data_IF_566943841160
#
_entry.id   IF_566943841160
#
_cell.length_a   1.000
_cell.length_b   1.000
_cell.length_c   1.000
_cell.angle_alpha   90.00
_cell.angle_beta   90.00
_cell.angle_gamma   90.00
#
_symmetry.space_group_name_H-M   'P 1'
#
loop_
_entity.id
_entity.type
_entity.pdbx_description
1 polymer ?
#
# COMPACT_ATOMS: atom_id res chain seq x y z
N UNK A 1 15.81 -10.77 -17.93
CA UNK A 1 13.79 -10.29 -17.77
C UNK A 1 13.07 -10.72 -16.40
N UNK A 2 12.72 -10.27 -15.82
CA UNK A 2 12.04 -11.28 -14.25
C UNK A 2 10.60 -11.26 -14.75
N UNK A 3 10.34 -11.71 -15.93
CA UNK A 3 8.54 -11.45 -16.96
C UNK A 3 7.81 -12.11 -16.26
N UNK A 4 7.45 -12.86 -15.19
CA UNK A 4 6.58 -13.77 -15.16
C UNK A 4 6.64 -13.45 -13.16
N UNK A 5 7.48 -12.72 -12.58
CA UNK A 5 7.41 -12.83 -11.32
C UNK A 5 6.27 -11.82 -10.67
N UNK A 6 5.47 -11.56 -9.69
CA UNK A 6 4.12 -10.82 -9.20
C UNK A 6 4.65 -9.63 -8.87
N UNK A 7 4.96 -8.55 -9.43
CA UNK A 7 5.57 -7.37 -8.63
C UNK A 7 4.26 -6.60 -7.87
N UNK A 8 4.40 -6.07 -5.95
CA UNK A 8 3.84 -5.48 -5.34
C UNK A 8 4.49 -4.30 -5.15
N UNK A 9 3.71 -2.95 -5.14
CA UNK A 9 4.41 -2.25 -4.05
C UNK A 9 3.88 -1.79 -3.19
N UNK A 10 4.86 -1.32 -2.17
CA UNK A 10 4.15 -0.88 -0.66
C UNK A 10 4.51 0.57 -0.85
N UNK A 11 3.78 1.35 -0.21
CA UNK A 11 3.62 2.88 -0.55
C UNK A 11 3.84 3.00 1.05
N UNK A 12 4.78 4.05 1.52
CA UNK A 12 5.03 3.74 2.88
C UNK A 12 5.13 5.30 3.20
N UNK A 13 5.20 6.07 4.47
CA UNK A 13 5.08 7.26 4.68
C UNK A 13 3.53 8.27 4.66
N UNK A 14 2.42 7.04 3.99
CA UNK A 14 1.41 7.83 3.99
C UNK A 14 0.47 9.00 4.69
N UNK A 15 1.34 8.90 5.80
CA UNK A 15 0.99 10.28 7.29
C UNK A 15 1.42 11.40 6.81
N UNK A 16 2.91 10.99 6.45
CA UNK A 16 3.84 12.43 5.97
C UNK A 16 3.21 12.93 5.15
N UNK A 17 2.53 12.21 3.67
CA UNK A 17 1.74 12.43 2.13
C UNK A 17 0.47 13.17 2.79
N UNK A 18 -0.30 12.57 3.76
CA UNK A 18 -1.57 12.88 4.36
C UNK A 18 -1.57 12.96 5.97
N UNK A 19 -1.55 14.04 6.10
CA UNK A 19 -1.67 14.40 7.88
C UNK A 19 -2.75 13.69 8.51
N UNK A 20 -4.16 13.26 7.72
CA UNK A 20 -5.67 13.25 8.09
C UNK A 20 -4.87 11.65 8.40
N UNK A 21 -4.44 11.17 7.82
CA UNK A 21 -3.85 9.17 8.22
C UNK A 21 -3.28 9.26 9.00
N UNK A 22 -2.54 10.50 10.13
CA UNK A 22 -2.40 10.51 11.26
C UNK A 22 -3.42 10.24 12.59
N UNK A 23 -4.76 11.02 12.44
CA UNK A 23 -5.77 10.93 13.21
C UNK A 23 -6.68 9.70 12.89
N UNK A 24 -6.79 9.62 11.82
CA UNK A 24 -7.50 8.13 11.29
C UNK A 24 -6.92 7.83 9.89
N UNK A 25 -6.50 6.35 10.07
CA UNK A 25 -6.00 5.89 8.86
C UNK A 25 -7.08 5.37 7.70
N UNK A 26 -8.39 5.24 7.88
CA UNK A 26 -9.44 4.97 6.99
C UNK A 26 -9.11 6.34 5.25
N UNK A 27 -8.40 7.37 6.09
CA UNK A 27 -8.38 8.10 5.21
C UNK A 27 -7.79 7.82 4.38
N UNK A 28 -7.19 6.62 4.09
CA UNK A 28 -6.26 6.40 3.47
C UNK A 28 -6.90 5.91 2.10
N UNK A 29 -8.06 5.65 1.86
CA UNK A 29 -9.17 5.30 1.13
C UNK A 29 -9.89 6.17 0.30
N UNK A 30 -10.14 7.29 1.08
CA UNK A 30 -10.90 8.53 0.46
C UNK A 30 -9.62 9.87 -0.17
N UNK A 31 -8.76 9.77 0.60
CA UNK A 31 -7.18 10.83 0.36
C UNK A 31 -7.04 11.21 -1.17
N UNK A 32 -7.40 12.19 -1.75
CA UNK A 32 -7.04 12.79 -3.20
C UNK A 32 -5.51 12.82 -3.54
N UNK A 33 -4.56 12.92 -2.44
CA UNK A 33 -3.28 13.53 -2.81
C UNK A 33 -2.83 11.46 -2.18
N UNK A 34 -3.38 10.57 -1.49
CA UNK A 34 -2.74 9.41 -2.16
C UNK A 34 -3.30 8.10 -2.95
N UNK A 35 -4.25 9.21 -3.50
CA UNK A 35 -5.46 8.35 -4.70
C UNK A 35 -4.18 8.86 -5.74
N UNK A 36 -3.31 10.29 -6.00
CA UNK A 36 -2.51 10.33 -7.21
C UNK A 36 -1.44 10.18 -6.80
N UNK A 37 -0.71 9.83 -5.49
CA UNK A 37 0.09 9.19 -5.20
C UNK A 37 0.12 7.82 -5.78
N UNK A 38 -0.61 6.59 -5.80
CA UNK A 38 -0.64 5.66 -6.52
C UNK A 38 -0.77 5.73 -8.33
N UNK A 39 -1.38 7.19 -8.36
CA UNK A 39 -1.69 6.93 -10.04
C UNK A 39 -0.20 7.39 -10.58
N UNK A 40 0.81 7.76 -9.66
CA UNK A 40 1.92 8.28 -9.83
C UNK A 40 3.00 7.37 -10.04
N UNK A 41 2.69 6.39 -9.04
CA UNK A 41 4.13 5.26 -8.95
C UNK A 41 3.26 4.11 -10.22
N UNK A 42 2.06 4.01 -10.43
CA UNK A 42 1.68 3.25 -11.80
C UNK A 42 2.05 3.67 -12.84
N UNK A 43 1.90 4.72 -13.11
CA UNK A 43 2.53 5.61 -14.53
C UNK A 43 3.87 5.47 -14.77
N UNK A 44 5.32 5.59 -13.30
CA UNK A 44 6.14 5.49 -13.18
C UNK A 44 7.03 3.89 -13.18
N UNK A 45 6.07 3.05 -12.87
CA UNK A 45 6.14 1.84 -13.33
C UNK A 45 5.74 0.83 -14.07
N UNK A 46 5.95 1.55 -15.96
CA UNK A 46 4.90 1.49 -16.77
C UNK A 46 3.81 0.40 -16.86
N UNK A 47 2.99 1.30 -15.99
CA UNK A 47 1.48 0.86 -16.05
C UNK A 47 1.35 -0.07 -15.09
N UNK A 48 1.99 -0.65 -14.23
CA UNK A 48 1.62 -1.20 -13.02
C UNK A 48 -0.24 -0.63 -12.06
N UNK A 49 -0.75 -2.07 -12.06
CA UNK A 49 -2.07 -1.87 -11.96
C UNK A 49 -1.89 -0.92 -11.03
N UNK A 50 -3.14 0.01 -10.25
CA UNK A 50 -2.96 0.59 -9.28
C UNK A 50 -3.38 0.04 -7.82
N UNK A 51 -4.17 -1.31 -8.36
CA UNK A 51 -4.31 -2.63 -7.35
C UNK A 51 -3.39 -3.06 -7.18
N UNK A 52 -2.32 -3.54 -7.23
CA UNK A 52 -1.00 -4.07 -7.13
C UNK A 52 -0.22 -2.95 -6.44
N UNK A 53 -0.69 -1.55 -5.75
CA UNK A 53 -0.24 -0.97 -5.21
C UNK A 53 -0.92 -0.47 -3.71
N UNK A 54 -0.17 -0.32 -2.96
CA UNK A 54 -0.79 -0.45 -1.31
C UNK A 54 -0.03 0.85 -0.38
N UNK A 55 -1.10 1.24 -0.44
CA UNK A 55 -0.76 2.66 1.02
C UNK A 55 -0.73 1.71 2.09
N UNK A 56 0.69 1.75 2.80
CA UNK A 56 0.76 1.47 4.34
C UNK A 56 1.26 2.19 5.03
N UNK A 57 0.91 2.25 6.39
CA UNK A 57 1.93 3.34 7.82
C UNK A 57 2.35 2.35 8.00
N UNK A 58 4.14 2.35 8.30
CA UNK A 58 4.74 1.78 9.03
C UNK A 58 4.91 2.36 10.85
N UNK A 59 4.87 1.58 11.78
CA UNK A 59 5.62 1.90 12.88
C UNK A 59 6.82 2.53 12.64
N UNK A 60 7.42 3.90 12.82
CA UNK A 60 8.46 4.30 13.01
C UNK A 60 8.74 4.88 14.17
N UNK A 61 8.12 5.47 15.15
CA UNK A 61 8.57 5.63 16.98
C UNK A 61 7.24 5.75 17.70
N UNK A 62 5.98 4.87 17.33
CA UNK A 62 5.26 4.54 17.99
C UNK A 62 5.56 3.33 18.66
N UNK A 63 5.04 3.63 19.91
CA UNK A 63 5.48 2.80 21.19
C UNK A 63 4.42 1.39 21.34
N UNK A 64 2.61 2.04 21.05
CA UNK A 64 1.36 1.49 21.36
C UNK A 64 1.39 0.92 19.69
N UNK A 65 0.44 -0.21 19.23
CA UNK A 65 0.20 -1.60 18.47
C UNK A 65 -1.50 -0.22 17.93
N UNK A 66 -1.30 -0.09 17.24
CA UNK A 66 -3.07 0.66 16.08
C UNK A 66 -3.49 -0.72 15.29
N UNK A 67 -4.56 -1.13 15.98
CA UNK A 67 -5.43 -1.91 14.83
C UNK A 67 -5.63 -1.59 13.59
N UNK A 68 -6.08 -1.02 13.41
CA UNK A 68 -6.29 0.33 12.10
C UNK A 68 -4.72 0.31 11.07
N UNK A 69 -3.92 0.68 11.69
CA UNK A 69 -2.23 0.14 11.10
C UNK A 69 -2.37 -1.60 10.65
N UNK A 70 -2.17 -2.28 11.95
CA UNK A 70 -2.20 -3.31 11.55
C UNK A 70 -3.01 -3.97 10.20
N UNK A 71 -4.06 -3.77 10.75
CA UNK A 71 -5.44 -4.02 9.63
C UNK A 71 -4.70 -3.88 7.87
N UNK A 72 -4.48 -2.14 7.61
CA UNK A 72 -3.34 -2.15 6.24
C UNK A 72 -3.14 -2.96 6.22
N UNK A 73 -0.99 -3.25 7.01
CA UNK A 73 -0.03 -4.21 6.97
C UNK A 73 -0.82 -5.45 6.65
N UNK A 74 -2.06 -6.31 7.17
CA UNK A 74 -2.65 -7.32 7.52
C UNK A 74 -3.45 -7.64 5.79
N UNK A 75 -4.04 -6.67 5.05
CA UNK A 75 -4.64 -6.38 4.14
C UNK A 75 -3.72 -6.92 3.10
N UNK A 76 -2.25 -6.28 2.92
CA UNK A 76 -1.47 -5.74 1.71
C UNK A 76 -0.58 -7.02 2.21
N UNK A 77 -0.42 -8.00 3.17
CA UNK A 77 0.47 -9.33 2.90
C UNK A 77 -1.07 -10.34 2.44
N UNK A 78 -2.01 -10.13 2.86
CA UNK A 78 -2.85 -11.09 2.29
C UNK A 78 -3.03 -10.89 0.98
N UNK A 79 -3.01 -9.70 0.04
CA UNK A 79 -2.84 -9.82 -1.82
C UNK A 79 -1.30 -10.26 -1.99
N UNK A 80 -0.32 -9.91 -1.52
CA UNK A 80 0.86 -10.26 -2.10
C UNK A 80 0.49 -11.99 -1.64
N UNK A 81 -0.16 -12.74 -0.76
CA UNK A 81 -0.28 -14.17 -0.95
C UNK A 81 -0.84 -14.16 -2.17
N UNK A 82 -2.07 -14.10 -1.89
CA UNK A 82 -3.31 -14.09 -3.10
C UNK A 82 -2.24 -13.79 -4.97
N UNK A 83 -1.51 -13.11 -4.94
CA UNK A 83 -0.71 -12.47 -5.99
C UNK A 83 0.53 -14.16 -6.28
N UNK A 84 0.74 -14.23 -4.98
CA UNK A 84 1.83 -15.44 -4.99
C UNK A 84 0.70 -16.79 -5.25
N UNK A 85 -0.19 -16.93 -5.15
CA UNK A 85 -0.77 -18.18 -5.07
C UNK A 85 -1.48 -18.06 -7.17
N UNK A 86 -1.68 -16.77 -7.25
CA UNK A 86 -2.39 -17.42 -8.66
C UNK A 86 -0.86 -17.05 -9.86
N UNK A 87 0.24 -16.87 -9.12
CA UNK A 87 1.16 -16.88 -10.03
C UNK A 87 2.19 -18.73 -9.77
N UNK A 88 1.90 -19.38 -9.12
CA UNK A 88 2.11 -20.65 -9.07
C UNK A 88 1.03 -21.60 -9.65
N UNK A 89 0.00 -21.59 -9.48
CA UNK A 89 -1.65 -21.77 -10.30
C UNK A 89 -1.03 -21.74 -11.66
#
# INVERSE_FOLDING_TARGET
SFLGIPLVVLMTKIDVACPQTRTNIMHVFHSDILRKRVRLISHKLQGLPANKIFPIKNYEWETEMSVNVNNLSLMALRQMLHFAQDYVD
#
